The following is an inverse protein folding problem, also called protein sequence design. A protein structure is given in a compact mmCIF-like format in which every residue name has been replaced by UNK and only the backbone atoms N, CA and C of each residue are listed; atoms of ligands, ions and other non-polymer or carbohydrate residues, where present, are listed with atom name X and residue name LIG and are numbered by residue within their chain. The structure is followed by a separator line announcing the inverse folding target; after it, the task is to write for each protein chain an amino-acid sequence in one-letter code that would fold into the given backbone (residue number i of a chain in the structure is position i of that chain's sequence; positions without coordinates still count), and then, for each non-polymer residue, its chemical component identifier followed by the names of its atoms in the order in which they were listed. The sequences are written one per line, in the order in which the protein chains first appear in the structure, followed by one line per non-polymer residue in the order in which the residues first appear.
data_IF_450240102476
#
_entry.id   IF_450240102476
#
_cell.length_a   1.000
_cell.length_b   1.000
_cell.length_c   1.000
_cell.angle_alpha   90.00
_cell.angle_beta   90.00
_cell.angle_gamma   90.00
#
_symmetry.space_group_name_H-M   'P 1'
#
loop_
_entity.id
_entity.type
_entity.pdbx_description
1 polymer ?
#
# COMPACT_ATOMS: atom_id res chain seq x y z
N UNK A 1 2.62 -34.72 -35.90
CA UNK A 1 3.93 -33.44 -35.79
C UNK A 1 2.84 -32.40 -35.43
N UNK A 2 2.46 -31.46 -36.25
CA UNK A 2 2.00 -30.26 -35.92
C UNK A 2 1.05 -30.39 -34.58
N UNK A 3 0.09 -31.33 -34.21
CA UNK A 3 -0.55 -31.25 -33.05
C UNK A 3 0.51 -31.28 -31.61
N UNK A 4 1.40 -32.06 -31.86
CA UNK A 4 2.39 -32.01 -30.95
C UNK A 4 3.27 -30.75 -30.23
N UNK A 5 4.06 -29.70 -31.33
CA UNK A 5 4.24 -28.51 -31.75
C UNK A 5 3.39 -27.65 -30.97
N UNK A 6 1.93 -27.82 -31.45
CA UNK A 6 1.23 -26.76 -30.81
C UNK A 6 1.03 -26.80 -29.19
N UNK A 7 1.32 -28.38 -28.79
CA UNK A 7 0.75 -28.44 -27.26
C UNK A 7 2.14 -28.35 -26.55
N UNK A 8 3.15 -28.43 -27.38
CA UNK A 8 4.55 -27.86 -26.59
C UNK A 8 4.46 -26.33 -26.66
N UNK A 9 4.37 -25.54 -27.50
CA UNK A 9 4.52 -23.95 -27.64
C UNK A 9 3.27 -23.87 -26.45
N UNK A 10 2.16 -24.03 -26.35
CA UNK A 10 1.00 -23.85 -25.29
C UNK A 10 1.75 -23.89 -23.88
N UNK A 11 2.04 -25.06 -23.40
CA UNK A 11 3.16 -25.33 -22.40
C UNK A 11 4.20 -24.51 -22.26
N UNK A 12 4.77 -24.30 -22.84
CA UNK A 12 5.68 -22.93 -22.89
C UNK A 12 5.92 -22.03 -22.28
N UNK A 13 4.85 -21.12 -22.87
CA UNK A 13 4.07 -20.02 -23.20
C UNK A 13 3.06 -19.45 -21.40
N UNK A 14 3.02 -20.86 -20.77
CA UNK A 14 2.20 -20.82 -19.43
C UNK A 14 3.74 -20.18 -18.16
N UNK A 15 4.42 -20.53 -18.76
CA UNK A 15 6.01 -20.20 -17.99
C UNK A 15 6.05 -18.55 -18.35
N UNK A 16 5.62 -18.17 -19.02
CA UNK A 16 6.19 -16.88 -19.08
C UNK A 16 5.50 -15.51 -18.28
N UNK A 17 4.19 -16.33 -17.83
CA UNK A 17 2.97 -15.16 -16.84
C UNK A 17 3.55 -14.87 -15.25
N UNK A 18 4.49 -15.11 -15.14
CA UNK A 18 4.94 -15.09 -13.40
C UNK A 18 6.33 -14.23 -13.22
N UNK A 19 6.96 -13.19 -14.10
CA UNK A 19 7.78 -12.46 -14.17
C UNK A 19 8.10 -11.72 -12.90
N UNK A 20 7.21 -11.20 -11.93
CA UNK A 20 7.53 -10.39 -10.88
C UNK A 20 6.45 -10.21 -9.99
N UNK A 21 6.02 -10.20 -9.07
CA UNK A 21 5.51 -10.03 -7.92
C UNK A 21 5.34 -8.92 -7.51
N UNK A 22 4.09 -7.60 -6.94
CA UNK A 22 4.34 -6.61 -6.48
C UNK A 22 4.55 -7.24 -4.74
N UNK A 23 5.55 -6.39 -3.86
CA UNK A 23 6.06 -6.79 -3.03
C UNK A 23 5.63 -5.42 -1.60
N UNK A 24 5.31 -5.47 -0.52
CA UNK A 24 4.80 -4.14 0.28
C UNK A 24 5.36 -4.43 1.75
N UNK A 25 6.22 -3.99 2.26
CA UNK A 25 6.93 -3.70 3.31
C UNK A 25 5.84 -2.87 4.63
N UNK A 26 5.36 -2.64 5.24
CA UNK A 26 4.78 -1.73 6.79
C UNK A 26 5.40 -1.78 8.02
N UNK A 27 6.38 -1.22 8.03
CA UNK A 27 7.20 -1.01 9.42
C UNK A 27 6.79 -0.11 10.58
N UNK A 28 6.78 -0.26 11.83
CA UNK A 28 6.70 0.50 12.63
C UNK A 28 7.96 1.17 13.15
N UNK A 29 7.51 2.60 12.94
CA UNK A 29 9.25 3.58 13.76
C UNK A 29 8.85 3.61 15.13
N UNK A 30 7.83 3.57 16.23
CA UNK A 30 7.61 3.52 17.35
C UNK A 30 7.87 4.80 17.52
N UNK A 31 7.18 6.00 16.53
CA UNK A 31 7.16 7.17 17.12
C UNK A 31 5.89 7.71 16.61
N UNK A 32 5.24 7.18 16.22
CA UNK A 32 3.66 7.47 15.69
C UNK A 32 3.89 7.59 13.80
N UNK A 33 5.34 7.49 13.56
CA UNK A 33 4.87 7.03 11.74
C UNK A 33 5.30 5.87 11.45
N UNK A 34 4.62 5.67 10.58
CA UNK A 34 5.29 4.20 9.55
C UNK A 34 5.93 4.34 8.44
N UNK A 35 6.96 3.38 8.28
CA UNK A 35 7.95 3.16 7.06
C UNK A 35 7.10 2.25 5.62
N UNK A 36 6.78 2.84 4.93
CA UNK A 36 5.80 2.10 4.17
C UNK A 36 7.48 1.96 2.68
N UNK A 37 7.73 0.71 1.81
CA UNK A 37 8.32 0.57 1.08
C UNK A 37 7.60 -0.57 0.36
N UNK A 38 7.57 -0.45 -0.87
CA UNK A 38 7.10 -1.35 -2.40
C UNK A 38 8.23 -1.15 -3.23
N UNK A 39 7.74 -2.56 -4.12
CA UNK A 39 8.45 -2.59 -5.13
C UNK A 39 8.04 -4.33 -5.61
N UNK A 40 9.30 -4.41 -6.90
CA UNK A 40 8.45 -6.05 -7.48
C UNK A 40 9.77 -7.22 -6.92
N UNK A 41 9.38 -8.17 -7.12
CA UNK A 41 10.18 -9.85 -6.47
C UNK A 41 11.43 -10.16 -7.74
N UNK A 42 11.56 -9.31 -8.93
CA UNK A 42 12.52 -8.87 -9.65
C UNK A 42 13.68 -8.05 -9.40
N UNK A 43 13.47 -7.18 -8.04
CA UNK A 43 13.89 -6.12 -8.20
C UNK A 43 13.54 -4.71 -8.25
N UNK A 44 12.87 -4.42 -9.83
CA UNK A 44 12.07 -3.60 -10.03
C UNK A 44 12.17 -2.07 -8.84
N UNK A 45 12.23 -1.30 -9.15
CA UNK A 45 11.85 0.03 -7.82
C UNK A 45 9.76 -0.48 -8.52
N UNK A 46 9.52 0.25 -6.89
CA UNK A 46 8.56 0.72 -6.50
C UNK A 46 8.00 1.94 -6.88
N UNK A 47 9.25 3.43 -7.27
CA UNK A 47 9.20 4.37 -7.43
C UNK A 47 7.77 4.85 -8.34
N UNK A 48 7.03 6.02 -7.82
CA UNK A 48 5.94 6.50 -8.38
C UNK A 48 4.84 5.73 -8.40
N UNK A 49 5.05 4.37 -7.60
CA UNK A 49 3.35 3.50 -7.51
C UNK A 49 3.06 4.35 -5.94
N UNK A 50 1.28 4.29 -6.66
CA UNK A 50 0.30 4.31 -5.61
C UNK A 50 0.19 4.21 -4.43
N UNK A 51 0.16 4.26 -3.31
CA UNK A 51 0.04 3.61 -1.89
C UNK A 51 -1.22 4.30 -1.60
N UNK A 52 -2.45 3.16 -0.72
CA UNK A 52 -3.66 3.69 -0.63
C UNK A 52 -3.86 3.01 0.63
N UNK A 53 -4.02 3.69 1.79
CA UNK A 53 -4.30 3.61 2.91
C UNK A 53 -5.86 3.43 2.95
N UNK A 54 -6.38 2.22 3.58
CA UNK A 54 -7.89 2.27 4.15
C UNK A 54 -8.20 1.78 5.60
N UNK A 55 -9.49 1.91 5.63
CA UNK A 55 -9.85 1.53 7.72
C UNK A 55 -10.13 -0.11 6.63
N UNK A 56 -9.86 -0.83 7.99
CA UNK A 56 -9.75 -2.26 7.74
C UNK A 56 -10.91 -2.78 8.04
N UNK A 57 -12.39 -1.92 7.84
CA UNK A 57 -13.56 -2.81 8.01
C UNK A 57 -14.04 -2.13 6.63
N UNK A 58 -15.01 -3.01 5.70
CA UNK A 58 -16.01 -2.81 4.74
C UNK A 58 -17.10 -1.39 5.42
N UNK A 59 -16.93 -0.24 4.30
CA UNK A 59 -17.79 0.45 4.37
C UNK A 59 -18.52 0.96 2.94
N UNK A 60 -20.12 1.08 3.21
CA UNK A 60 -20.88 1.27 2.40
C UNK A 60 -21.30 3.01 2.64
N UNK A 61 -20.73 4.04 2.99
CA UNK A 61 -20.58 5.32 2.61
C UNK A 61 -20.50 6.30 1.42
N UNK A 62 -20.77 7.38 1.46
CA UNK A 62 -20.73 8.21 -0.12
C UNK A 62 -19.26 8.72 -0.38
N UNK A 63 -18.07 7.98 0.94
CA UNK A 63 -16.81 8.51 0.55
C UNK A 63 -15.97 7.19 -0.17
N UNK A 64 -14.91 7.49 -1.09
CA UNK A 64 -13.76 6.99 -1.68
C UNK A 64 -13.65 5.90 -1.26
N UNK A 65 -13.97 4.85 -1.88
CA UNK A 65 -13.61 3.15 -1.54
C UNK A 65 -12.61 2.66 -2.36
N UNK A 66 -12.18 1.93 -2.02
CA UNK A 66 -10.80 0.61 -2.12
C UNK A 66 -11.30 -0.47 -1.86
N UNK A 67 -11.65 -1.50 -2.86
CA UNK A 67 -11.84 -2.96 -2.13
C UNK A 67 -12.98 -2.92 -1.33
N UNK A 68 -14.07 -1.95 -1.21
CA UNK A 68 -15.03 -2.05 -0.19
C UNK A 68 -14.70 -1.45 0.73
N UNK A 69 -13.24 -0.40 1.14
CA UNK A 69 -12.86 -0.40 2.35
C UNK A 69 -12.75 1.32 2.12
N UNK A 70 -13.38 2.30 2.92
CA UNK A 70 -12.98 3.69 2.92
C UNK A 70 -11.31 4.21 2.72
N UNK A 71 -11.48 4.67 1.96
CA UNK A 71 -10.06 5.28 1.81
C UNK A 71 -9.46 6.17 2.44
N UNK A 72 -8.47 5.95 3.57
CA UNK A 72 -8.00 7.51 4.53
C UNK A 72 -6.61 8.76 3.91
N UNK A 73 -6.01 7.56 3.09
CA UNK A 73 -5.18 8.56 2.01
C UNK A 73 -4.63 7.24 0.92
N UNK A 74 -4.26 8.74 -0.18
CA UNK A 74 -3.27 8.02 -1.33
C UNK A 74 -2.22 9.40 -1.12
N UNK A 75 -0.57 8.47 -2.06
CA UNK A 75 0.52 9.35 -1.99
C UNK A 75 1.16 8.44 -2.90
N UNK A 76 2.51 8.34 -2.82
CA UNK A 76 3.45 7.79 -4.02
C UNK A 76 4.46 7.48 -3.90
N UNK A 77 5.75 6.35 -4.19
CA UNK A 77 6.96 6.02 -3.25
C UNK A 77 7.30 6.99 -3.92
N UNK A 78 8.68 7.53 -3.20
CA UNK A 78 9.83 8.43 -3.34
C UNK A 78 11.01 7.23 -4.46
N UNK A 79 11.90 8.11 -4.97
CA UNK A 79 12.96 7.40 -5.55
C UNK A 79 13.40 6.56 -5.22
N UNK A 80 12.87 5.93 -3.82
CA UNK A 80 13.84 4.56 -2.95
C UNK A 80 12.77 3.90 -2.91
N UNK A 81 11.77 4.02 -3.77
CA UNK A 81 10.22 3.20 -3.73
C UNK A 81 9.42 3.17 -2.14
N UNK A 82 9.90 4.18 -1.49
CA UNK A 82 9.73 4.05 -0.11
C UNK A 82 8.89 5.35 0.45
N UNK A 83 8.02 5.61 1.11
CA UNK A 83 7.49 6.36 2.16
C UNK A 83 7.27 6.85 3.46
N UNK A 84 7.87 7.19 4.68
CA UNK A 84 7.82 7.66 5.92
C UNK A 84 6.62 8.39 6.85
N UNK A 85 5.46 8.57 6.94
CA UNK A 85 4.09 8.86 6.97
C UNK A 85 3.82 8.78 8.65
N UNK A 86 2.98 9.70 9.06
CA UNK A 86 2.31 9.42 10.56
C UNK A 86 1.03 7.97 10.40
N UNK A 87 1.25 7.46 10.98
CA UNK A 87 0.03 6.57 11.27
C UNK A 87 -0.98 7.27 11.15
N UNK A 88 -2.39 6.43 10.48
CA UNK A 88 -3.45 7.01 10.68
C UNK A 88 -4.46 6.79 12.20
N UNK A 89 -5.30 7.74 12.39
CA UNK A 89 -5.81 7.71 13.32
C UNK A 89 -6.57 6.54 13.78
N UNK A 90 -7.04 5.85 12.94
CA UNK A 90 -7.35 4.12 12.96
C UNK A 90 -7.13 3.20 13.65
N UNK A 91 -7.40 2.29 14.49
CA UNK A 91 -6.90 1.30 14.76
C UNK A 91 -6.01 0.70 13.47
N UNK A 92 -7.30 0.27 13.20
CA UNK A 92 -7.23 -1.10 12.00
C UNK A 92 -7.15 -0.41 10.56
N UNK A 93 -6.12 -0.80 10.19
CA UNK A 93 -6.17 -0.14 8.83
C UNK A 93 -5.11 -0.97 8.28
N UNK A 94 -5.52 -0.94 6.53
CA UNK A 94 -4.63 -1.77 5.50
C UNK A 94 -4.11 -1.02 4.41
N UNK A 95 -2.76 -1.15 4.19
CA UNK A 95 -1.89 -0.29 3.13
C UNK A 95 -2.03 -0.96 1.62
N UNK A 96 -2.14 -0.28 0.71
CA UNK A 96 -2.02 -0.92 -0.73
C UNK A 96 -1.04 -0.81 -1.45
N UNK A 97 0.17 -1.77 -1.88
CA UNK A 97 0.63 -1.03 -2.94
C UNK A 97 0.03 -0.93 -4.40
N UNK A 98 -0.32 -0.30 -4.84
CA UNK A 98 -0.93 -0.59 -6.12
C UNK A 98 -0.68 0.08 -7.28
N UNK A 99 -0.06 -1.31 -8.30
CA UNK A 99 0.66 -0.74 -9.23
C UNK A 99 -0.26 -1.08 -10.47
N UNK A 100 -1.81 -1.55 -10.65
CA UNK A 100 -2.66 -1.27 -11.11
C UNK A 100 -3.14 -2.38 -11.21
N UNK A 101 -4.37 -3.54 -12.30
CA UNK A 101 -4.67 -4.61 -12.18
C UNK A 101 -4.56 -5.57 -12.14
N UNK A 102 -4.27 -6.33 -11.04
CA UNK A 102 -3.22 -7.59 -11.29
C UNK A 102 -2.09 -7.67 -10.83
N UNK A 103 -1.90 -6.69 -10.15
CA UNK A 103 -0.61 -5.96 -9.49
C UNK A 103 -0.71 -5.24 -8.20
N UNK A 104 -1.62 -5.39 -7.49
CA UNK A 104 -1.59 -5.20 -6.12
C UNK A 104 -1.29 -6.28 -4.84
N UNK A 105 -0.48 -5.42 -3.80
CA UNK A 105 -0.24 -6.24 -2.39
C UNK A 105 -0.49 -5.36 -1.10
N UNK A 106 -0.97 -6.07 -0.14
CA UNK A 106 -1.53 -5.43 0.65
C UNK A 106 -0.44 -6.03 1.85
N UNK A 107 -0.17 -4.88 3.44
CA UNK A 107 -0.44 -5.24 4.27
C UNK A 107 -1.55 -4.64 5.17
N UNK A 108 -1.23 -4.71 6.54
CA UNK A 108 -1.68 -4.81 7.55
C UNK A 108 -0.74 -3.81 8.56
N UNK A 109 -0.62 -1.97 8.99
CA UNK A 109 -0.20 -1.42 9.40
C UNK A 109 -0.04 -1.67 10.91
N UNK A 110 0.87 -1.00 11.72
CA UNK A 110 0.61 -0.90 13.21
C UNK A 110 -0.30 0.03 13.52
N UNK A 111 -0.95 -0.16 14.75
CA UNK A 111 -1.64 1.06 15.88
C UNK A 111 -1.04 1.80 15.93
N UNK A 112 -1.69 2.94 16.17
CA UNK A 112 -1.05 4.02 16.93
C UNK A 112 -1.39 4.25 18.46
N UNK A 113 -0.03 3.68 19.20
CA UNK A 113 -0.44 3.70 20.83
C UNK A 113 -0.23 5.35 21.48
N UNK A 114 -0.53 5.21 22.63
CA UNK A 114 -0.59 6.27 23.71
C UNK A 114 0.86 6.86 23.94
N UNK A 115 1.75 5.95 23.63
CA UNK A 115 3.23 6.37 24.40
C UNK A 115 3.01 7.02 22.79
N UNK A 116 3.03 6.85 21.45
CA UNK A 116 3.97 7.86 20.56
C UNK A 116 3.14 8.89 20.22
N UNK A 117 1.72 9.25 20.74
CA UNK A 117 0.60 10.39 20.69
C UNK A 117 1.57 11.73 20.28
N UNK A 118 2.29 12.13 21.29
CA UNK A 118 3.33 13.54 21.23
C UNK A 118 4.09 13.62 20.31
N UNK A 119 4.46 12.38 19.76
CA UNK A 119 5.36 12.26 18.23
C UNK A 119 4.51 12.47 17.43
N UNK A 120 3.33 11.77 17.37
CA UNK A 120 2.68 11.55 16.11
C UNK A 120 1.68 13.02 15.78
N UNK A 121 1.46 13.66 16.98
CA UNK A 121 1.25 15.41 16.85
C UNK A 121 2.51 16.30 16.21
N UNK A 122 3.26 15.89 15.95
CA UNK A 122 4.56 16.50 15.81
C UNK A 122 4.58 16.25 14.09
N UNK A 123 4.49 14.56 13.75
CA UNK A 123 4.59 14.58 12.40
C UNK A 123 3.39 14.98 11.56
N UNK A 124 1.81 15.06 11.90
CA UNK A 124 1.12 15.15 11.23
C UNK A 124 0.85 16.53 11.29
N UNK A 125 1.49 17.83 12.40
CA UNK A 125 1.56 18.87 12.20
C UNK A 125 2.48 19.42 11.00
N UNK A 126 3.96 18.58 10.55
CA UNK A 126 4.68 19.02 9.48
C UNK A 126 4.26 18.61 8.68
N UNK A 127 3.75 17.20 8.16
CA UNK A 127 3.12 16.09 7.23
C UNK A 127 2.30 16.72 6.17
N UNK A 128 2.30 16.39 4.88
CA UNK A 128 1.62 17.10 4.03
C UNK A 128 0.51 16.12 3.39
N UNK A 129 -0.63 16.05 4.00
CA UNK A 129 -1.80 15.11 3.56
C UNK A 129 -2.12 15.42 2.50
N UNK A 130 -1.70 16.71 1.67
CA UNK A 130 -3.06 17.52 0.97
C UNK A 130 -4.45 17.09 1.33
N UNK A 131 -5.36 16.80 0.78
CA UNK A 131 -6.61 16.70 0.79
C UNK A 131 -6.97 15.62 1.75
N UNK A 132 -6.27 14.59 2.08
CA UNK A 132 -6.77 13.87 3.17
C UNK A 132 -6.70 13.50 4.61
N UNK A 133 -6.21 15.11 5.10
CA UNK A 133 -5.77 15.00 6.31
C UNK A 133 -7.06 15.00 7.22
N UNK A 134 -8.32 15.69 7.03
CA UNK A 134 -9.31 14.92 7.99
C UNK A 134 -9.59 13.70 7.79
N UNK A 135 -9.52 12.83 7.27
CA UNK A 135 -9.64 11.12 6.94
C UNK A 135 -8.04 10.27 7.87
N UNK A 136 -7.51 11.04 7.88
CA UNK A 136 -6.40 10.52 8.61
C UNK A 136 -6.41 10.91 9.98
N UNK A 137 -6.67 11.39 10.39
CA UNK A 137 -6.51 11.73 11.49
C UNK A 137 -8.49 11.34 12.07
N UNK A 138 -9.35 10.77 11.39
CA UNK A 138 -10.42 9.86 12.23
C UNK A 138 -10.26 8.79 12.49
N UNK A 139 -10.78 8.35 13.70
CA UNK A 139 -10.42 7.47 14.29
C UNK A 139 -11.33 6.38 13.66
#
# INVERSE_FOLDING_TARGET
MKKFLVLVIGVLMSVVAFAHAPLISVDDNGDGTIYIEGGFSNGASGEGVEIIIVKDKAYNGPEETFKGKEIVYKGKLDAKGSITMPKPATEKYEVYFNAGEGHVASKKGPALTAAEKANWDKATASFDFGEWKELMLEK
#
